data_IF_407282742352
#
_entry.id   IF_407282742352
#
_cell.length_a   1.000
_cell.length_b   1.000
_cell.length_c   1.000
_cell.angle_alpha   90.00
_cell.angle_beta   90.00
_cell.angle_gamma   90.00
#
_symmetry.space_group_name_H-M   'P 1'
#
loop_
_entity.id
_entity.type
_entity.pdbx_description
1 polymer ?
#
# COMPACT_ATOMS: atom_id res chain seq x y z
N UNK A 1 30.03 -41.50 -55.83
CA UNK A 1 28.78 -41.83 -55.10
C UNK A 1 28.41 -40.59 -53.84
N UNK A 2 27.88 -39.97 -53.86
CA UNK A 2 27.48 -39.12 -53.34
C UNK A 2 25.78 -39.06 -53.13
N UNK A 3 25.36 -39.53 -51.90
CA UNK A 3 23.88 -39.60 -51.70
C UNK A 3 23.37 -37.77 -50.46
N UNK A 4 22.74 -36.86 -51.30
CA UNK A 4 22.27 -35.77 -50.34
C UNK A 4 21.55 -35.97 -48.93
N UNK A 5 22.11 -35.27 -47.89
CA UNK A 5 21.87 -34.90 -46.56
C UNK A 5 20.48 -34.01 -46.37
N UNK A 6 19.38 -34.78 -46.13
CA UNK A 6 17.85 -33.81 -45.73
C UNK A 6 18.26 -33.45 -44.14
N UNK A 7 18.27 -32.17 -43.77
CA UNK A 7 17.95 -31.82 -42.69
C UNK A 7 16.66 -31.65 -41.87
N UNK A 8 16.84 -32.57 -40.99
CA UNK A 8 15.33 -32.53 -40.18
C UNK A 8 14.96 -31.09 -39.30
N UNK A 9 13.64 -30.94 -39.74
CA UNK A 9 13.22 -29.62 -39.47
C UNK A 9 12.73 -29.91 -37.89
N UNK A 10 13.03 -29.45 -36.53
CA UNK A 10 13.14 -29.25 -35.43
C UNK A 10 12.10 -28.21 -35.08
N UNK A 11 10.71 -28.92 -35.44
CA UNK A 11 9.60 -28.05 -34.98
C UNK A 11 9.88 -27.30 -33.38
N UNK A 12 10.35 -26.30 -33.43
CA UNK A 12 10.25 -25.74 -31.42
C UNK A 12 9.11 -25.26 -31.80
N UNK A 13 8.44 -25.95 -30.87
CA UNK A 13 6.54 -25.34 -30.17
C UNK A 13 7.37 -23.89 -29.04
N UNK A 14 7.48 -22.84 -29.23
CA UNK A 14 7.59 -21.93 -28.58
C UNK A 14 6.51 -21.29 -27.98
N UNK A 15 5.78 -22.45 -27.13
CA UNK A 15 5.26 -21.89 -25.96
C UNK A 15 5.55 -21.37 -24.89
N UNK A 16 6.35 -20.61 -24.95
CA UNK A 16 7.18 -19.35 -23.91
C UNK A 16 6.27 -19.77 -21.97
N UNK A 17 5.92 -20.92 -21.76
CA UNK A 17 5.64 -20.52 -20.14
C UNK A 17 5.52 -18.80 -19.70
N UNK A 18 6.05 -17.92 -19.97
CA UNK A 18 6.41 -16.89 -19.59
C UNK A 18 5.10 -15.72 -19.80
N UNK A 19 4.62 -16.01 -20.78
CA UNK A 19 3.65 -15.05 -21.64
C UNK A 19 1.97 -15.67 -20.81
N UNK A 20 1.97 -16.69 -20.98
CA UNK A 20 0.81 -16.89 -19.64
C UNK A 20 0.77 -16.00 -18.53
N UNK A 21 1.73 -16.15 -17.63
CA UNK A 21 1.97 -15.91 -16.55
C UNK A 21 1.99 -13.86 -16.19
N UNK A 22 2.34 -13.35 -17.18
CA UNK A 22 2.64 -12.16 -17.24
C UNK A 22 1.05 -11.51 -17.24
N UNK A 23 0.14 -11.64 -18.30
CA UNK A 23 -1.52 -11.52 -18.31
C UNK A 23 -2.18 -11.64 -17.14
N UNK A 24 -1.90 -13.33 -16.48
CA UNK A 24 -3.13 -13.17 -15.46
C UNK A 24 -2.76 -12.64 -13.89
N UNK A 25 -1.24 -11.78 -13.80
CA UNK A 25 -1.13 -10.78 -12.89
C UNK A 25 -1.37 -9.59 -13.74
N UNK A 26 -1.98 -8.87 -14.38
CA UNK A 26 -2.61 -8.16 -14.87
C UNK A 26 -3.96 -7.59 -14.63
N UNK A 27 -4.74 -9.00 -14.81
CA UNK A 27 -5.84 -9.00 -14.91
C UNK A 27 -6.53 -8.58 -13.27
N UNK A 28 -5.80 -9.51 -12.38
CA UNK A 28 -6.19 -9.54 -11.38
C UNK A 28 -5.82 -8.47 -10.52
N UNK A 29 -5.15 -7.22 -10.88
CA UNK A 29 -4.49 -6.13 -10.31
C UNK A 29 -5.48 -5.05 -10.83
N UNK A 30 -6.39 -5.10 -11.90
CA UNK A 30 -7.30 -4.01 -12.22
C UNK A 30 -8.60 -4.14 -11.74
N UNK A 31 -8.95 -5.78 -11.53
CA UNK A 31 -9.96 -5.93 -10.34
C UNK A 31 -9.89 -4.92 -8.93
N UNK A 32 -8.86 -4.85 -8.57
CA UNK A 32 -8.05 -4.60 -7.54
C UNK A 32 -8.06 -3.17 -7.16
N UNK A 33 -7.93 -2.31 -8.34
CA UNK A 33 -7.75 -0.72 -8.38
C UNK A 33 -8.82 -0.34 -7.52
N UNK A 34 -10.75 -0.26 -8.21
CA UNK A 34 -11.09 0.68 -7.15
C UNK A 34 -11.32 0.15 -5.82
N UNK A 35 -11.18 -1.04 -5.56
CA UNK A 35 -10.81 -1.27 -3.67
C UNK A 35 -9.95 -0.68 -3.10
N UNK A 36 -8.74 -0.35 -3.84
CA UNK A 36 -7.87 0.14 -2.70
C UNK A 36 -7.91 1.87 -3.09
N UNK A 37 -8.39 2.18 -4.41
CA UNK A 37 -8.75 3.44 -4.42
C UNK A 37 -10.40 4.37 -3.15
N UNK A 38 -10.69 2.81 -3.21
CA UNK A 38 -12.16 4.06 -2.05
C UNK A 38 -11.31 3.90 -0.46
N UNK A 39 -10.14 3.04 -0.99
CA UNK A 39 -9.48 2.87 0.82
C UNK A 39 -8.05 4.54 0.55
N UNK A 40 -7.98 4.18 0.07
CA UNK A 40 -6.88 5.86 -0.76
C UNK A 40 -7.93 7.00 -0.74
N UNK A 41 -9.19 6.62 -0.91
CA UNK A 41 -9.79 7.69 -0.37
C UNK A 41 -10.73 8.57 1.10
N UNK A 42 -10.74 6.94 1.90
CA UNK A 42 -11.07 6.87 3.07
C UNK A 42 -9.60 7.37 3.90
N UNK A 43 -8.68 7.08 3.55
CA UNK A 43 -7.64 7.55 4.55
C UNK A 43 -6.91 9.14 4.24
N UNK A 44 -7.30 9.68 2.82
CA UNK A 44 -6.94 10.75 2.88
C UNK A 44 -8.48 12.18 3.41
N UNK A 45 -9.26 11.77 3.20
CA UNK A 45 -10.58 12.20 3.90
C UNK A 45 -10.43 12.32 5.66
N UNK A 46 -9.95 11.07 6.51
CA UNK A 46 -9.85 10.59 7.68
C UNK A 46 -8.42 11.89 8.03
N UNK A 47 -7.42 11.64 7.52
CA UNK A 47 -6.13 12.18 7.61
C UNK A 47 -6.15 13.76 7.22
N UNK A 48 -6.66 13.99 6.36
CA UNK A 48 -7.38 15.11 5.43
C UNK A 48 -7.98 16.51 6.82
N UNK A 49 -9.00 15.94 7.27
CA UNK A 49 -9.82 15.91 8.63
C UNK A 49 -9.41 16.35 9.91
N UNK A 50 -8.68 15.95 10.01
CA UNK A 50 -7.43 15.85 11.42
C UNK A 50 -6.42 16.36 11.27
N UNK A 51 -5.82 16.69 9.99
CA UNK A 51 -4.93 17.67 9.35
C UNK A 51 -5.50 19.20 9.42
N UNK A 52 -7.28 19.08 9.22
CA UNK A 52 -7.82 20.56 9.27
C UNK A 52 -8.14 21.05 10.53
N UNK A 53 -8.25 20.34 11.61
CA UNK A 53 -8.59 20.39 13.07
C UNK A 53 -7.16 20.46 13.71
N UNK A 54 -6.13 20.07 13.16
CA UNK A 54 -5.38 20.37 13.65
C UNK A 54 -4.42 21.88 13.41
N UNK A 55 -4.92 22.27 11.81
CA UNK A 55 -4.57 23.52 11.49
C UNK A 55 -5.25 24.58 12.40
N UNK A 56 -6.82 24.43 12.58
CA UNK A 56 -7.42 25.64 13.22
C UNK A 56 -6.72 25.33 14.65
N UNK A 57 -6.60 24.28 15.33
CA UNK A 57 -6.21 24.43 16.75
C UNK A 57 -4.60 24.88 16.76
N UNK A 58 -3.70 24.56 15.96
CA UNK A 58 -2.67 24.76 16.13
C UNK A 58 -2.47 26.36 15.46
N UNK A 59 -2.91 26.51 14.61
CA UNK A 59 -3.05 28.23 14.26
C UNK A 59 -3.70 28.91 14.97
N UNK A 60 -4.44 28.56 16.20
CA UNK A 60 -4.97 29.40 16.80
C UNK A 60 -3.77 29.68 18.50
N UNK A 61 -3.19 28.67 18.45
CA UNK A 61 -2.42 28.11 19.66
C UNK A 61 -0.81 28.46 19.74
N UNK A 62 -0.27 28.26 18.33
CA UNK A 62 1.14 28.34 18.01
C UNK A 62 1.54 29.66 16.67
N UNK A 63 0.25 30.45 16.46
CA UNK A 63 0.20 31.03 15.18
C UNK A 63 0.72 30.29 13.42
N UNK A 64 0.68 30.85 12.57
CA UNK A 64 1.65 30.70 10.99
C UNK A 64 2.07 29.71 11.46
N UNK A 65 3.25 29.49 12.46
CA UNK A 65 4.36 28.38 12.34
C UNK A 65 3.23 26.93 12.98
N UNK A 66 2.64 27.00 13.68
CA UNK A 66 1.58 26.23 14.14
C UNK A 66 0.80 25.80 12.99
N UNK A 67 0.48 26.24 12.23
CA UNK A 67 -0.67 26.20 10.65
C UNK A 67 0.23 24.96 9.52
N UNK A 68 1.58 25.74 9.42
CA UNK A 68 2.01 24.78 8.77
C UNK A 68 2.81 23.74 9.09
N UNK A 69 3.17 23.70 10.01
CA UNK A 69 3.67 22.10 10.86
C UNK A 69 2.14 21.11 10.48
N UNK A 70 0.97 21.27 10.67
CA UNK A 70 0.02 20.47 10.80
C UNK A 70 -0.30 20.35 9.22
N UNK A 71 0.04 21.22 8.49
CA UNK A 71 -0.09 20.45 7.24
C UNK A 71 1.08 20.07 6.17
N UNK A 72 1.94 20.16 6.89
CA UNK A 72 3.32 19.23 6.28
C UNK A 72 3.56 18.07 7.29
N UNK A 73 3.09 17.77 8.37
CA UNK A 73 2.90 16.77 9.15
C UNK A 73 1.72 15.88 8.22
N UNK A 74 0.49 16.58 8.01
CA UNK A 74 -0.17 15.94 7.41
C UNK A 74 -0.51 15.33 5.80
N UNK A 75 0.62 15.73 5.03
CA UNK A 75 0.56 15.45 3.97
C UNK A 75 2.46 14.79 3.91
N UNK A 76 3.24 14.90 4.75
CA UNK A 76 4.06 13.36 5.13
C UNK A 76 3.48 11.89 5.55
N UNK A 77 2.42 12.58 6.68
CA UNK A 77 1.84 11.20 7.38
C UNK A 77 0.68 10.82 6.01
N UNK A 78 0.42 11.80 5.69
CA UNK A 78 -0.85 10.74 4.60
C UNK A 78 -0.09 10.16 3.22
N UNK A 79 0.73 10.67 2.89
CA UNK A 79 1.88 9.99 1.37
C UNK A 79 2.33 8.76 2.03
N UNK A 80 3.29 8.76 3.25
CA UNK A 80 4.06 7.50 3.72
C UNK A 80 2.67 6.59 4.21
N UNK A 81 1.36 7.04 4.59
CA UNK A 81 0.11 6.25 4.85
C UNK A 81 -0.17 5.34 3.77
N UNK A 82 -0.10 5.92 2.52
CA UNK A 82 -0.91 5.55 1.05
C UNK A 82 0.41 4.98 0.76
N UNK A 83 1.13 4.67 0.92
CA UNK A 83 2.44 4.10 -0.21
C UNK A 83 2.31 2.89 0.05
N UNK A 84 2.71 3.01 1.86
CA UNK A 84 2.23 1.80 2.81
C UNK A 84 0.93 0.68 2.53
N UNK A 85 -0.07 1.54 2.39
CA UNK A 85 -1.32 0.93 2.14
C UNK A 85 -1.38 0.51 0.60
N UNK A 86 -0.78 1.08 -0.63
CA UNK A 86 -0.62 1.26 -1.96
C UNK A 86 0.59 -0.61 -2.18
N UNK A 87 1.60 -0.57 -1.39
CA UNK A 87 2.27 -1.55 -1.14
C UNK A 87 1.88 -2.17 -0.80
N UNK A 88 0.65 -2.33 0.15
CA UNK A 88 -0.04 -4.04 0.86
C UNK A 88 -1.26 -4.54 -0.20
N UNK A 89 -1.75 -3.25 -0.97
CA UNK A 89 -2.68 -4.03 -1.91
C UNK A 89 -2.08 -4.89 -2.95
N UNK A 90 -1.14 -4.11 -3.22
CA UNK A 90 -0.21 -4.61 -4.70
C UNK A 90 -0.10 -5.89 -4.32
N UNK A 91 0.53 -6.05 -3.03
CA UNK A 91 1.19 -7.77 -2.59
C UNK A 91 0.56 -8.99 -2.36
N UNK A 92 -0.85 -8.58 -1.61
CA UNK A 92 -1.06 -8.96 -1.05
C UNK A 92 -1.97 -10.13 -1.75
N UNK A 93 -2.25 -11.10 -1.47
CA UNK A 93 -2.58 -12.67 -1.86
C UNK A 93 -1.34 -13.06 -2.89
N UNK A 94 -0.44 -12.56 -3.15
CA UNK A 94 0.84 -13.38 -3.50
C UNK A 94 1.73 -13.97 -2.47
N UNK A 95 3.31 -14.41 -3.39
CA UNK A 95 3.75 -15.40 -2.32
C UNK A 95 4.66 -14.01 -1.32
N UNK A 96 4.82 -12.82 -2.17
CA UNK A 96 5.34 -11.78 -1.80
C UNK A 96 4.40 -11.11 -0.88
N UNK A 97 3.38 -11.33 -0.22
CA UNK A 97 2.40 -10.96 0.60
C UNK A 97 3.09 -10.04 2.07
N UNK A 98 4.34 -11.28 2.74
CA UNK A 98 5.08 -10.93 4.20
C UNK A 98 6.15 -9.47 3.69
N UNK A 99 6.59 -9.87 2.20
CA UNK A 99 7.67 -9.00 2.19
C UNK A 99 6.63 -7.25 2.10
N UNK A 100 5.64 -7.23 1.40
CA UNK A 100 4.99 -6.10 1.25
C UNK A 100 4.38 -6.09 2.40
N UNK A 101 3.91 -6.90 3.29
CA UNK A 101 3.31 -6.17 4.59
C UNK A 101 4.91 -5.16 5.53
N UNK A 102 6.04 -6.36 5.33
CA UNK A 102 7.38 -5.82 6.25
C UNK A 102 7.62 -4.45 5.47
N UNK A 103 7.64 -4.01 4.05
CA UNK A 103 8.24 -2.76 3.69
C UNK A 103 6.90 -1.76 3.78
N UNK A 104 5.72 -2.12 4.28
CA UNK A 104 4.64 -1.03 4.64
C UNK A 104 4.86 -0.84 6.15
N UNK A 105 5.52 -1.58 7.18
CA UNK A 105 5.71 -1.40 8.50
C UNK A 105 7.19 -0.54 8.27
N UNK A 106 7.85 -0.61 7.53
CA UNK A 106 8.98 0.23 7.23
C UNK A 106 8.72 1.79 6.98
N UNK A 107 7.48 1.15 5.79
CA UNK A 107 7.37 2.81 5.25
C UNK A 107 6.50 3.89 6.49
N UNK A 108 5.70 2.97 7.13
CA UNK A 108 5.00 3.77 8.28
C UNK A 108 5.83 4.62 9.82
N UNK A 109 6.92 3.35 9.35
CA UNK A 109 7.92 3.86 11.00
C UNK A 109 8.97 4.61 10.53
N UNK A 110 9.39 4.75 9.04
CA UNK A 110 10.54 5.66 8.78
C UNK A 110 10.25 6.52 8.27
N UNK A 111 9.18 6.90 7.15
CA UNK A 111 8.49 8.04 6.50
C UNK A 111 8.01 9.43 7.45
N UNK A 112 7.30 8.90 8.26
CA UNK A 112 7.11 10.20 9.58
C UNK A 112 8.34 10.28 10.51
N UNK A 113 9.38 9.67 11.01
CA UNK A 113 10.13 10.00 11.48
C UNK A 113 11.48 10.80 10.69
N UNK A 114 11.96 10.00 9.50
CA UNK A 114 12.50 10.78 8.78
C UNK A 114 12.25 12.41 8.49
N UNK A 115 11.04 12.56 8.03
CA UNK A 115 9.96 13.90 7.79
C UNK A 115 10.34 14.75 9.11
N UNK A 116 10.16 13.70 10.29
CA UNK A 116 10.33 15.36 11.34
C UNK A 116 11.63 15.36 11.72
N UNK A 117 12.83 14.56 11.36
CA UNK A 117 14.14 14.66 11.74
C UNK A 117 14.49 15.82 10.93
N UNK A 118 14.50 15.83 9.50
CA UNK A 118 14.40 16.82 8.08
C UNK A 118 13.78 18.21 8.72
N UNK A 119 12.64 17.85 8.83
CA UNK A 119 12.13 19.01 9.51
C UNK A 119 12.40 20.14 10.41
N UNK A 120 13.69 19.20 11.75
CA UNK A 120 13.85 19.77 12.79
C UNK A 120 15.44 20.34 12.13
N UNK A 121 15.74 19.91 11.24
CA UNK A 121 16.89 20.58 10.45
C UNK A 121 16.96 21.98 9.98
N UNK A 122 15.80 21.88 8.78
CA UNK A 122 15.12 22.79 8.37
C UNK A 122 15.12 24.09 8.90
N UNK A 123 14.10 23.76 9.97
CA UNK A 123 13.20 25.16 10.63
C UNK A 123 14.05 24.74 12.72
N UNK A 124 15.45 24.80 13.06
CA UNK A 124 15.83 24.70 14.56
C UNK A 124 14.62 25.52 15.03
N UNK A 125 14.86 26.68 14.60
CA UNK A 125 13.50 27.52 15.40
C UNK A 125 12.26 27.52 15.92
N UNK A 126 11.49 26.06 15.47
CA UNK A 126 10.49 25.53 15.96
C UNK A 126 10.83 25.27 17.11
N UNK A 127 10.16 25.22 18.61
CA UNK A 127 10.47 24.97 19.45
C UNK A 127 10.00 23.02 19.06
N UNK A 128 10.84 22.46 19.82
CA UNK A 128 11.02 20.39 19.82
C UNK A 128 9.22 20.17 20.37
N UNK A 129 8.58 20.59 21.37
CA UNK A 129 7.34 20.96 22.02
C UNK A 129 5.82 21.01 21.00
N UNK A 130 6.06 22.04 20.10
CA UNK A 130 4.97 22.32 19.25
C UNK A 130 5.10 21.31 18.29
N UNK A 131 6.74 20.91 17.79
CA UNK A 131 6.74 19.78 16.40
C UNK A 131 6.22 18.45 17.23
N UNK A 132 6.24 18.13 18.31
CA UNK A 132 6.21 17.06 18.54
C UNK A 132 4.38 16.78 19.13
N UNK A 133 3.88 17.59 19.78
CA UNK A 133 2.53 17.80 20.20
C UNK A 133 2.11 17.92 18.60
N UNK A 134 2.31 18.51 17.45
CA UNK A 134 1.55 18.40 16.43
C UNK A 134 1.26 16.87 15.54
N UNK A 135 3.02 17.01 15.06
CA UNK A 135 3.33 15.36 14.38
C UNK A 135 3.14 14.11 15.01
N UNK A 136 3.45 13.99 16.41
CA UNK A 136 3.03 12.93 16.99
C UNK A 136 2.22 12.69 17.19
N UNK A 137 0.86 13.33 17.06
CA UNK A 137 -1.05 12.84 17.34
C UNK A 137 -1.28 12.97 15.64
N UNK A 138 -0.95 13.69 14.56
CA UNK A 138 -1.25 13.33 13.23
C UNK A 138 -0.51 12.36 12.91
N UNK A 139 0.27 11.76 13.57
CA UNK A 139 1.13 10.50 12.97
C UNK A 139 0.25 9.10 13.51
N UNK A 140 0.13 9.34 14.93
CA UNK A 140 -0.58 8.09 15.65
C UNK A 140 -1.96 7.98 14.55
N UNK A 141 -3.07 9.08 14.47
CA UNK A 141 -4.06 9.14 13.45
C UNK A 141 -4.40 8.49 12.45
N UNK A 142 -3.13 8.98 11.47
CA UNK A 142 -2.75 7.94 10.43
C UNK A 142 -2.53 6.78 10.42
N UNK A 143 -1.73 6.18 11.52
CA UNK A 143 -1.30 5.22 11.85
C UNK A 143 -2.80 4.26 11.80
N UNK A 144 -3.36 4.65 12.89
CA UNK A 144 -4.15 3.78 13.48
C UNK A 144 -5.12 3.66 12.18
N UNK A 145 -5.92 4.90 11.32
CA UNK A 145 -6.57 4.58 10.18
C UNK A 145 -6.20 3.77 9.30
N UNK A 146 -4.63 3.97 8.60
CA UNK A 146 -3.79 2.94 7.46
C UNK A 146 -3.92 1.48 8.23
N UNK A 147 -3.78 1.27 9.80
CA UNK A 147 -3.90 -0.11 10.07
C UNK A 147 -5.13 -0.57 10.26
N UNK A 148 -6.34 0.12 10.28
CA UNK A 148 -7.52 -0.89 10.26
C UNK A 148 -7.90 -1.11 8.84
N UNK A 149 -7.69 -0.29 7.96
CA UNK A 149 -7.49 -0.42 6.58
C UNK A 149 -6.67 -1.39 6.07
N UNK A 150 -5.55 -1.29 6.18
CA UNK A 150 -4.89 -2.88 6.21
C UNK A 150 -5.46 -4.17 6.81
N UNK A 151 -5.78 -4.23 8.14
CA UNK A 151 -6.49 -4.90 8.55
C UNK A 151 -7.75 -5.51 7.81
N UNK A 152 -8.79 -4.86 7.31
CA UNK A 152 -9.83 -4.82 6.31
C UNK A 152 -9.21 -5.41 5.18
N UNK A 153 -8.13 -5.44 4.63
CA UNK A 153 -7.93 -5.33 3.03
C UNK A 153 -7.51 -7.60 3.21
N UNK A 154 -6.57 -7.29 4.17
CA UNK A 154 -5.99 -8.47 4.57
C UNK A 154 -7.47 -9.40 4.90
N UNK A 155 -8.50 -9.32 5.67
CA UNK A 155 -9.11 -9.87 6.20
C UNK A 155 -10.59 -10.33 4.81
N UNK A 156 -10.69 -9.32 4.56
CA UNK A 156 -11.40 -9.48 2.85
C UNK A 156 -10.47 -10.89 1.96
N UNK A 157 -9.80 -10.54 1.76
CA UNK A 157 -8.45 -11.37 0.91
C UNK A 157 -8.33 -12.75 1.16
N UNK A 158 -8.69 -13.09 2.71
CA UNK A 158 -8.76 -14.37 3.42
C UNK A 158 -9.71 -14.97 3.24
N UNK A 159 -10.97 -14.38 3.07
CA UNK A 159 -12.32 -14.64 3.13
C UNK A 159 -12.84 -15.33 1.33
N UNK A 160 -11.80 -13.93 0.64
CA UNK A 160 -12.18 -14.31 -0.82
C UNK A 160 -11.24 -15.42 -1.71
N UNK A 161 -10.05 -15.96 -0.57
CA UNK A 161 -9.76 -17.07 -1.24
C UNK A 161 -10.33 -18.58 -0.58
N UNK A 162 -10.94 -18.50 0.65
CA UNK A 162 -11.61 -19.36 1.52
C UNK A 162 -13.01 -19.69 0.47
N UNK A 163 -13.32 -18.83 -0.11
CA UNK A 163 -14.98 -18.87 -1.30
C UNK A 163 -14.56 -19.83 -2.49
N UNK A 164 -13.28 -19.58 -2.66
CA UNK A 164 -12.45 -19.92 -4.29
C UNK A 164 -12.25 -21.64 -3.87
N UNK A 165 -11.40 -21.52 -2.47
CA UNK A 165 -11.56 -23.09 -2.66
C UNK A 165 -12.75 -24.16 -2.15
N UNK A 166 -13.18 -23.12 -1.70
CA UNK A 166 -14.83 -24.09 -1.28
C UNK A 166 -16.00 -24.63 -2.92
N UNK A 167 -15.48 -23.57 -3.78
CA UNK A 167 -16.25 -23.92 -5.10
C UNK A 167 -15.51 -24.45 -6.01
N UNK A 168 -14.02 -24.60 -5.98
CA UNK A 168 -13.54 -26.22 -6.80
C UNK A 168 -13.45 -27.34 -6.12
N UNK A 169 -14.09 -27.96 -4.78
CA UNK A 169 -14.17 -29.24 -3.81
C UNK A 169 -15.83 -29.65 -4.52
N UNK A 170 -16.45 -29.17 -5.24
CA UNK A 170 -18.03 -29.09 -5.25
C UNK A 170 -18.11 -29.84 -6.37
N UNK A 171 -17.05 -29.10 -7.26
CA UNK A 171 -17.63 -29.87 -8.52
C UNK A 171 -16.54 -31.13 -9.13
N UNK A 172 -15.81 -31.82 -8.11
CA UNK A 172 -15.31 -33.07 -8.03
C UNK A 172 -16.84 -33.98 -8.20
N UNK A 173 -18.00 -34.38 -9.19
CA UNK A 173 -18.08 -35.35 -9.10
C UNK A 173 -17.51 -36.54 -9.55
N UNK A 174 -17.96 -37.85 -8.34
CA UNK A 174 -16.74 -39.16 -8.80
C UNK A 174 -17.98 -39.85 -9.37
N UNK A 175 -17.27 -39.36 -10.98
CA UNK A 175 -17.73 -40.53 -11.95
C UNK A 175 -17.33 -41.86 -11.70
N UNK A 176 -18.28 -42.76 -11.17
CA UNK A 176 -18.81 -44.23 -10.83
C UNK A 176 -19.11 -44.78 -12.51
#
# INVERSE_FOLDING_TARGET
MAGPNTPDAEARDGTDPNAASATTTSQNQIARLPFLLARLVVLAGIVGLAGLVAWNWNGKKYGAVGAELAIFSMVGCGCSAALALLTVGLTAGGKRAFAGLLVSILFRTLGPLALGVVWRLMHPEWSIRNLTEVHVSLFLVSLTVETILVVDIVSNFSMSSAISSGKDRITRKPHG
#
